data_IF_336170637435
#
_entry.id   IF_336170637435
#
_cell.length_a   1.000
_cell.length_b   1.000
_cell.length_c   1.000
_cell.angle_alpha   90.00
_cell.angle_beta   90.00
_cell.angle_gamma   90.00
#
_symmetry.space_group_name_H-M   'P 1'
#
loop_
_entity.id
_entity.type
_entity.pdbx_description
1 polymer ?
#
# COMPACT_ATOMS: atom_id res chain seq x y z
N UNK A 1 -54.30 -23.29 -31.75
CA UNK A 1 -52.49 -22.91 -31.90
C UNK A 1 -52.47 -21.94 -30.93
N UNK A 2 -52.28 -22.60 -29.76
CA UNK A 2 -52.01 -21.97 -28.34
C UNK A 2 -50.97 -22.71 -27.77
N UNK A 3 -49.73 -22.75 -28.37
CA UNK A 3 -48.27 -23.67 -27.77
C UNK A 3 -47.24 -22.55 -28.24
N UNK A 4 -47.17 -21.26 -28.74
CA UNK A 4 -46.03 -20.82 -29.17
C UNK A 4 -45.58 -19.53 -27.92
N UNK A 5 -46.54 -19.40 -26.92
CA UNK A 5 -46.51 -18.02 -26.02
C UNK A 5 -45.75 -17.90 -25.00
N UNK A 6 -45.65 -19.52 -24.26
CA UNK A 6 -44.99 -19.73 -23.10
C UNK A 6 -43.50 -19.69 -23.09
N UNK A 7 -42.55 -19.77 -24.20
CA UNK A 7 -41.59 -19.98 -23.71
C UNK A 7 -40.53 -18.92 -24.52
N UNK A 8 -40.57 -17.75 -24.31
CA UNK A 8 -39.94 -16.96 -24.90
C UNK A 8 -39.39 -15.98 -23.20
N UNK A 9 -39.83 -16.18 -21.88
CA UNK A 9 -39.88 -15.42 -21.17
C UNK A 9 -39.08 -16.20 -20.12
N UNK A 10 -38.15 -16.74 -20.08
CA UNK A 10 -37.25 -17.14 -19.00
C UNK A 10 -35.55 -17.14 -19.68
N UNK A 11 -35.40 -16.41 -20.67
CA UNK A 11 -34.16 -16.23 -21.18
C UNK A 11 -33.58 -14.67 -21.68
N UNK A 12 -33.81 -14.29 -20.74
CA UNK A 12 -33.35 -12.52 -20.19
C UNK A 12 -32.41 -12.74 -19.35
N UNK A 13 -31.19 -13.07 -19.79
CA UNK A 13 -30.03 -12.30 -19.83
C UNK A 13 -29.67 -11.54 -18.75
N UNK A 14 -28.34 -12.24 -18.20
CA UNK A 14 -27.14 -11.82 -17.81
C UNK A 14 -27.26 -10.66 -16.07
N UNK A 15 -26.91 -11.95 -15.89
CA UNK A 15 -26.09 -11.42 -14.01
C UNK A 15 -25.27 -10.27 -14.71
N UNK A 16 -25.93 -8.95 -14.22
CA UNK A 16 -24.84 -8.21 -13.72
C UNK A 16 -23.87 -8.90 -12.58
N UNK A 17 -22.93 -9.40 -13.00
CA UNK A 17 -21.67 -9.33 -12.33
C UNK A 17 -20.82 -8.07 -12.40
N UNK A 18 -21.43 -6.99 -12.29
CA UNK A 18 -20.63 -5.84 -12.28
C UNK A 18 -19.40 -6.12 -11.60
N UNK A 19 -18.03 -6.87 -12.61
CA UNK A 19 -17.08 -6.92 -12.17
C UNK A 19 -16.83 -5.45 -11.39
N UNK A 20 -16.69 -5.83 -10.11
CA UNK A 20 -16.04 -4.16 -9.50
C UNK A 20 -14.75 -4.11 -10.58
N UNK A 21 -14.12 -3.60 -11.07
CA UNK A 21 -12.93 -2.80 -11.62
C UNK A 21 -12.81 -2.03 -10.67
N UNK A 22 -12.47 -2.68 -9.50
CA UNK A 22 -11.32 -2.00 -8.41
C UNK A 22 -10.20 -1.43 -9.35
N UNK A 23 -10.15 0.15 -9.42
CA UNK A 23 -8.56 0.41 -9.74
C UNK A 23 -7.50 -0.22 -9.04
N UNK A 24 -6.99 -0.77 -10.44
CA UNK A 24 -5.53 -1.53 -9.95
C UNK A 24 -4.60 -0.20 -8.85
N UNK A 25 -4.42 -0.86 -7.57
CA UNK A 25 -3.89 -0.47 -6.42
C UNK A 25 -2.51 0.41 -7.21
N UNK A 26 -2.28 1.63 -6.92
CA UNK A 26 -1.11 2.28 -7.52
C UNK A 26 0.49 1.78 -6.83
N UNK A 27 1.20 0.93 -7.22
CA UNK A 27 2.69 0.84 -6.15
C UNK A 27 3.60 1.44 -6.73
N UNK A 28 4.26 2.51 -5.61
CA UNK A 28 5.81 3.27 -6.05
C UNK A 28 6.78 2.92 -5.13
N UNK A 29 8.00 2.96 -5.18
CA UNK A 29 8.84 2.54 -4.96
C UNK A 29 9.67 3.95 -4.41
N UNK A 30 10.00 3.52 -3.40
CA UNK A 30 11.52 4.89 -2.71
C UNK A 30 13.02 3.84 -2.39
N UNK A 31 13.44 4.66 -2.36
CA UNK A 31 15.43 3.89 -2.13
C UNK A 31 15.95 5.01 -1.22
N UNK A 32 16.47 4.47 -0.18
CA UNK A 32 17.20 5.16 0.42
C UNK A 32 18.55 4.32 1.27
N UNK A 33 18.71 5.14 2.44
CA UNK A 33 19.60 4.56 3.04
C UNK A 33 19.05 4.62 5.03
N UNK A 34 19.32 2.86 5.49
CA UNK A 34 19.13 2.91 6.76
C UNK A 34 19.70 3.75 7.81
N UNK A 35 19.60 5.05 8.33
CA UNK A 35 20.11 5.40 9.68
C UNK A 35 20.74 5.20 10.90
N UNK A 36 19.14 4.12 11.21
CA UNK A 36 19.27 3.61 12.58
C UNK A 36 18.63 2.07 12.10
N UNK A 37 18.82 1.48 12.74
CA UNK A 37 17.88 -0.20 12.78
C UNK A 37 18.12 -0.57 14.10
N UNK A 38 16.93 -1.08 14.65
CA UNK A 38 16.94 -2.51 15.69
C UNK A 38 16.35 -3.54 15.04
N UNK A 39 16.31 -3.29 13.87
CA UNK A 39 15.81 -4.54 13.16
C UNK A 39 16.86 -5.72 12.88
N UNK A 40 16.71 -6.97 13.44
CA UNK A 40 17.55 -8.02 13.02
C UNK A 40 18.27 -8.16 11.68
N UNK A 41 19.57 -7.96 11.60
CA UNK A 41 19.94 -8.18 10.00
C UNK A 41 19.83 -7.40 9.09
N UNK A 42 19.23 -6.21 9.39
CA UNK A 42 19.77 -4.91 9.49
C UNK A 42 20.69 -3.61 9.67
N UNK A 43 21.54 -3.10 8.95
CA UNK A 43 22.84 -2.65 9.00
C UNK A 43 22.25 -1.14 8.91
N UNK A 44 22.89 -0.16 9.60
CA UNK A 44 22.83 1.04 9.94
C UNK A 44 23.82 1.56 8.20
N UNK A 45 23.60 2.23 7.22
CA UNK A 45 24.55 2.53 6.49
C UNK A 45 24.18 2.02 5.19
N UNK A 46 23.17 0.88 5.25
CA UNK A 46 22.54 -0.26 4.31
C UNK A 46 21.57 0.22 3.33
N UNK A 47 21.47 0.33 2.28
CA UNK A 47 20.10 0.39 1.27
C UNK A 47 19.22 0.10 1.41
N UNK A 48 17.59 0.39 1.40
CA UNK A 48 16.34 0.02 1.63
C UNK A 48 15.39 0.33 0.63
N UNK A 49 14.66 -0.30 0.13
CA UNK A 49 13.42 -0.10 -0.89
C UNK A 49 12.30 -0.28 -0.19
N UNK A 50 11.35 1.00 -0.40
CA UNK A 50 9.91 0.98 0.05
C UNK A 50 9.02 0.65 -0.63
N UNK A 51 8.18 0.02 -0.76
CA UNK A 51 6.86 0.13 -1.48
C UNK A 51 5.81 0.39 -1.11
N UNK A 52 5.38 1.26 -1.68
CA UNK A 52 4.38 2.23 -0.86
C UNK A 52 2.64 1.93 -1.94
N UNK A 53 1.99 0.86 -1.49
CA UNK A 53 0.61 0.56 -2.18
C UNK A 53 -0.58 1.37 -1.49
N UNK A 54 -1.27 2.34 -2.48
CA UNK A 54 -2.62 3.26 -2.71
C UNK A 54 -3.52 2.91 -2.78
N UNK A 55 -4.88 2.92 -2.59
CA UNK A 55 -6.11 2.72 -3.63
C UNK A 55 -7.27 3.60 -2.96
N UNK A 56 -7.30 4.66 -3.46
CA UNK A 56 -8.69 5.75 -3.09
C UNK A 56 -9.57 5.43 -3.88
N UNK A 57 -10.32 4.14 -4.82
CA UNK A 57 -11.36 4.03 -5.09
C UNK A 57 -10.97 4.56 -6.76
N UNK A 58 -10.43 5.26 -7.60
CA UNK A 58 -10.52 5.38 -8.54
C UNK A 58 -10.59 4.09 -9.57
N UNK A 59 -10.51 4.22 -10.69
CA UNK A 59 -10.64 3.52 -12.07
C UNK A 59 -9.36 3.45 -13.21
N UNK A 60 -8.49 4.60 -12.82
CA UNK A 60 -7.42 4.56 -13.54
C UNK A 60 -5.87 5.35 -12.75
N UNK A 61 -4.68 5.55 -13.50
CA UNK A 61 -4.02 6.04 -12.59
C UNK A 61 -3.94 7.26 -13.42
N UNK A 62 -4.86 8.23 -14.31
CA UNK A 62 -4.54 9.67 -14.71
C UNK A 62 -4.84 10.52 -13.38
N UNK A 63 -4.60 11.12 -13.32
CA UNK A 63 -4.92 12.70 -12.63
C UNK A 63 -5.24 12.12 -11.22
N UNK A 64 -4.74 11.28 -10.41
CA UNK A 64 -4.88 11.07 -9.44
C UNK A 64 -4.28 11.90 -8.20
N UNK A 65 -5.04 11.94 -7.45
CA UNK A 65 -4.72 12.28 -5.73
C UNK A 65 -4.68 10.82 -4.65
N UNK A 66 -3.88 10.66 -3.93
CA UNK A 66 -4.10 9.54 -2.53
C UNK A 66 -3.09 10.98 -1.14
N UNK A 67 -3.91 10.42 -0.27
CA UNK A 67 -3.40 10.99 1.08
C UNK A 67 -3.06 10.14 1.70
N UNK A 68 -2.44 9.96 2.61
CA UNK A 68 -1.74 9.01 4.01
C UNK A 68 -3.01 8.06 3.85
N UNK A 69 -4.07 8.24 3.82
CA UNK A 69 -5.33 7.46 4.68
C UNK A 69 -5.69 6.46 3.59
N UNK A 70 -5.38 6.31 2.05
CA UNK A 70 -5.63 5.54 1.08
C UNK A 70 -4.39 4.64 0.81
N UNK A 71 -3.43 4.67 2.04
CA UNK A 71 -2.48 3.44 1.47
C UNK A 71 -3.14 2.33 2.26
N UNK A 72 -2.76 1.51 1.17
CA UNK A 72 -2.99 -0.09 2.15
C UNK A 72 -2.14 -1.31 2.30
N UNK A 73 -0.78 -1.06 1.95
CA UNK A 73 -0.22 -1.75 2.23
C UNK A 73 1.66 -0.81 2.41
N UNK A 74 2.16 -1.57 2.65
CA UNK A 74 3.75 -0.73 3.02
C UNK A 74 4.54 -2.27 3.36
N UNK A 75 5.91 -2.26 2.27
CA UNK A 75 6.48 -3.03 2.01
C UNK A 75 8.30 -2.43 2.18
N UNK A 76 8.61 -3.11 3.17
CA UNK A 76 10.12 -2.39 3.36
C UNK A 76 10.94 -4.03 3.05
N UNK A 77 12.10 -3.85 1.84
CA UNK A 77 13.55 -4.47 1.93
C UNK A 77 14.39 -4.08 1.94
N UNK A 78 15.05 -4.50 2.65
CA UNK A 78 16.90 -4.10 2.42
C UNK A 78 17.56 -4.60 1.35
N UNK A 79 18.64 -3.81 1.39
CA UNK A 79 20.24 -4.57 0.19
C UNK A 79 20.29 -5.58 0.23
N UNK A 80 20.17 -6.35 1.38
CA UNK A 80 20.78 -7.88 1.52
C UNK A 80 19.15 -8.35 1.07
N UNK A 81 18.64 -8.22 1.22
CA UNK A 81 17.33 -8.70 0.42
C UNK A 81 16.61 -9.95 1.20
N UNK A 82 17.18 -10.04 2.26
CA UNK A 82 16.85 -11.02 3.27
C UNK A 82 16.31 -10.50 4.60
N UNK A 83 15.63 -8.76 4.56
CA UNK A 83 14.31 -8.75 5.39
C UNK A 83 13.64 -7.66 4.24
N UNK A 84 12.40 -8.77 4.74
CA UNK A 84 10.91 -7.93 4.24
C UNK A 84 10.33 -7.33 5.47
N UNK A 85 9.99 -6.58 5.32
CA UNK A 85 9.15 -6.18 6.39
C UNK A 85 7.48 -5.91 5.43
N UNK A 86 6.49 -6.81 5.77
CA UNK A 86 5.29 -6.16 5.63
C UNK A 86 3.76 -6.31 6.12
N UNK A 87 3.19 -4.56 5.81
CA UNK A 87 2.69 -4.37 6.93
C UNK A 87 1.25 -3.86 5.83
N UNK A 88 0.19 -5.18 6.01
CA UNK A 88 -1.36 -4.23 5.54
C UNK A 88 -1.95 -3.14 6.93
N UNK A 89 -2.35 -2.26 6.07
CA UNK A 89 -2.99 -1.05 6.50
C UNK A 89 -4.56 -1.26 6.06
N UNK A 90 -5.25 -1.90 7.34
CA UNK A 90 -6.59 -2.19 7.26
C UNK A 90 -7.63 -1.29 7.56
N UNK A 91 -8.38 -0.69 7.27
CA UNK A 91 -9.80 -0.13 7.02
C UNK A 91 -10.12 0.07 8.72
N UNK A 92 -10.18 1.72 9.35
CA UNK A 92 -10.28 1.19 11.09
C UNK A 92 -9.09 0.97 12.30
N UNK A 93 -8.08 0.40 10.98
CA UNK A 93 -7.09 0.27 11.92
C UNK A 93 -5.38 0.46 11.75
N UNK A 94 -5.70 2.02 11.04
CA UNK A 94 -4.80 2.92 10.66
C UNK A 94 -3.69 3.31 11.56
N UNK A 95 -2.19 2.50 11.85
CA UNK A 95 -1.03 2.58 12.20
C UNK A 95 -0.29 3.43 11.85
N UNK A 96 -0.57 3.96 10.69
CA UNK A 96 0.04 4.93 10.17
C UNK A 96 -0.49 6.79 10.23
N UNK A 97 0.57 7.44 10.25
CA UNK A 97 0.44 8.88 10.08
C UNK A 97 0.71 9.61 9.08
N UNK A 98 0.47 10.48 8.47
CA UNK A 98 1.27 10.92 7.08
C UNK A 98 0.70 12.07 7.05
N UNK A 99 1.38 13.27 5.91
CA UNK A 99 1.19 14.34 5.61
C UNK A 99 1.57 14.28 3.53
N UNK A 100 1.01 15.38 3.37
CA UNK A 100 1.50 15.18 1.93
C UNK A 100 0.57 14.53 0.96
N UNK A 101 0.62 14.41 -0.34
CA UNK A 101 -0.33 13.61 -1.42
C UNK A 101 0.72 12.97 -2.00
N UNK A 102 0.65 11.71 -2.94
CA UNK A 102 0.97 11.28 -3.92
C UNK A 102 -0.22 11.39 -5.02
N UNK A 103 0.66 12.05 -6.55
CA UNK A 103 -0.15 12.65 -7.37
C UNK A 103 0.56 12.11 -8.58
N UNK A 104 -0.47 11.98 -9.13
CA UNK A 104 -0.31 11.73 -10.96
C UNK A 104 -0.77 12.53 -11.70
N UNK A 105 -0.37 12.67 -13.04
CA UNK A 105 -0.61 13.61 -14.12
C UNK A 105 -1.77 12.95 -15.03
N UNK A 106 -1.87 13.73 -16.08
CA UNK A 106 -2.95 13.11 -17.19
C UNK A 106 -2.72 11.96 -17.96
N UNK A 107 -1.39 11.73 -17.52
CA UNK A 107 -0.35 10.51 -18.21
C UNK A 107 -0.65 9.23 -17.30
N UNK A 108 -0.69 9.46 -16.46
CA UNK A 108 -0.46 8.61 -14.96
C UNK A 108 1.08 8.30 -14.33
N UNK A 109 1.81 9.48 -15.05
CA UNK A 109 3.37 9.78 -13.87
C UNK A 109 3.07 10.34 -12.60
N UNK A 110 3.93 9.95 -11.65
CA UNK A 110 3.95 10.37 -10.49
C UNK A 110 4.61 11.78 -10.49
N UNK A 111 3.98 12.46 -10.11
CA UNK A 111 4.78 13.70 -10.41
C UNK A 111 4.40 14.45 -8.88
N UNK A 112 3.88 14.04 -7.76
CA UNK A 112 4.18 14.29 -6.04
C UNK A 112 4.18 12.92 -5.44
N UNK A 113 4.62 13.01 -4.16
CA UNK A 113 4.81 11.99 -3.35
C UNK A 113 4.61 12.50 -1.99
N UNK A 114 4.06 11.54 -1.13
CA UNK A 114 4.35 11.79 -0.02
C UNK A 114 5.16 13.03 1.18
N UNK A 115 4.63 13.41 1.69
CA UNK A 115 5.82 14.42 2.73
C UNK A 115 6.77 13.25 4.05
N UNK A 116 5.97 12.80 4.75
CA UNK A 116 5.64 11.85 5.24
C UNK A 116 5.27 10.58 6.01
N UNK A 117 5.28 9.14 5.55
CA UNK A 117 4.59 8.21 6.46
C UNK A 117 5.50 8.14 7.36
N UNK A 118 4.58 7.59 8.91
CA UNK A 118 5.19 7.36 10.03
C UNK A 118 4.39 6.52 10.96
N UNK A 119 4.33 5.61 11.68
CA UNK A 119 4.06 4.72 12.92
C UNK A 119 4.07 4.82 14.08
N UNK A 120 3.77 6.11 14.25
CA UNK A 120 4.00 6.96 15.48
C UNK A 120 3.97 6.26 17.01
N UNK A 121 3.07 5.05 17.14
CA UNK A 121 2.74 3.92 18.18
C UNK A 121 3.35 2.84 17.75
N UNK A 122 4.25 2.60 16.86
CA UNK A 122 4.70 1.48 16.70
C UNK A 122 4.12 0.51 15.94
N UNK A 123 3.93 -0.44 15.27
CA UNK A 123 3.43 -1.76 14.73
C UNK A 123 3.39 -2.86 15.31
N UNK A 124 2.32 -3.36 16.14
CA UNK A 124 2.21 -4.96 16.91
C UNK A 124 2.68 -5.91 15.75
N UNK A 125 3.24 -6.97 16.72
CA UNK A 125 3.72 -8.14 15.82
C UNK A 125 2.73 -9.00 14.95
N UNK A 126 1.28 -8.93 15.71
CA UNK A 126 0.23 -9.22 14.57
C UNK A 126 0.37 -8.56 13.20
N UNK A 127 0.33 -7.55 13.03
CA UNK A 127 0.24 -6.46 12.33
C UNK A 127 0.96 -5.95 11.16
N UNK A 128 1.88 -6.47 11.48
CA UNK A 128 3.05 -7.02 9.79
C UNK A 128 3.29 -8.58 9.81
N UNK A 129 3.92 -8.79 8.51
CA UNK A 129 4.92 -10.21 8.30
C UNK A 129 6.16 -9.47 8.27
N UNK A 130 7.13 -10.30 9.13
CA UNK A 130 8.59 -9.88 8.33
C UNK A 130 9.39 -11.67 8.43
N UNK A 131 10.24 -11.21 7.61
CA UNK A 131 11.05 -12.62 6.95
C UNK A 131 12.17 -12.49 8.57
N UNK A 132 12.81 -11.79 9.19
CA UNK A 132 13.09 -12.01 10.53
C UNK A 132 12.58 -12.33 11.85
N UNK A 133 11.90 -12.56 12.58
CA UNK A 133 11.63 -12.16 13.82
C UNK A 133 11.78 -11.02 14.83
N UNK A 134 10.41 -9.95 14.69
CA UNK A 134 11.39 -8.58 15.96
C UNK A 134 10.45 -8.56 16.90
N UNK A 135 11.23 -7.86 17.91
CA UNK A 135 10.69 -8.44 19.02
C UNK A 135 9.99 -6.99 19.27
N UNK A 136 8.78 -7.10 20.17
CA UNK A 136 7.44 -6.02 20.17
C UNK A 136 7.14 -5.00 18.91
N UNK A 137 7.01 -3.68 19.34
CA UNK A 137 6.55 -2.71 18.34
C UNK A 137 7.74 -2.42 17.35
N UNK A 138 7.29 -1.93 16.14
CA UNK A 138 8.10 -1.74 15.01
C UNK A 138 7.49 0.02 15.23
N UNK A 139 8.78 0.69 15.03
CA UNK A 139 8.60 2.09 14.76
C UNK A 139 9.50 2.31 13.28
N UNK A 140 8.91 2.87 12.28
CA UNK A 140 9.52 3.34 10.88
C UNK A 140 9.08 4.43 10.53
N UNK A 141 9.68 5.53 9.69
CA UNK A 141 9.48 6.41 9.08
C UNK A 141 9.97 6.55 7.69
N UNK A 142 9.25 6.86 6.54
CA UNK A 142 9.19 7.20 5.26
C UNK A 142 9.43 8.68 4.89
N UNK A 143 10.34 9.74 4.89
CA UNK A 143 9.91 11.18 5.29
C UNK A 143 11.33 11.47 4.80
N UNK A 144 11.96 11.03 3.87
CA UNK A 144 13.76 11.46 3.34
C UNK A 144 14.44 12.10 4.70
N UNK A 145 13.68 12.25 5.77
CA UNK A 145 14.53 12.99 6.69
C UNK A 145 14.76 12.17 7.81
N UNK A 146 14.24 11.26 7.90
CA UNK A 146 14.19 10.89 9.47
C UNK A 146 14.98 9.03 9.63
N UNK A 147 15.40 8.47 10.76
CA UNK A 147 15.67 6.95 10.74
C UNK A 147 14.56 5.73 10.38
N UNK A 148 15.07 4.55 9.19
CA UNK A 148 14.02 3.94 9.09
C UNK A 148 13.33 3.05 10.01
N UNK A 149 14.42 2.62 10.92
CA UNK A 149 13.32 1.58 11.91
C UNK A 149 13.70 2.09 13.51
N UNK A 150 12.59 2.38 14.63
CA UNK A 150 12.86 2.52 15.51
C UNK A 150 12.22 1.68 16.24
#
# INVERSE_FOLDING_TARGET
>A
MKKLASALLHAALLTLAASAARAVPYVTTYNGTVANSTMPGVADGSGYVVSVVFDNGGSTVLNQSWSPDDITCVMWRTSQGTVVYAQPILPGNSLISGSGNADTDGTGWLTQMFTEITTPLGVPPASYTATSPIAGLVGWSANQDNPVFG
#
